data_IF_369732056731
#
_entry.id   IF_369732056731
#
_cell.length_a   1.000
_cell.length_b   1.000
_cell.length_c   1.000
_cell.angle_alpha   90.00
_cell.angle_beta   90.00
_cell.angle_gamma   90.00
#
_symmetry.space_group_name_H-M   'P 1'
#
loop_
_entity.id
_entity.type
_entity.pdbx_description
1 polymer ?
#
# COMPACT_ATOMS: atom_id res chain seq x y z
N UNK A 1 -5.67 0.96 5.10
CA UNK A 1 -5.75 2.14 4.87
C UNK A 1 -6.58 2.75 5.97
N UNK A 2 -7.04 4.44 6.02
CA UNK A 2 -7.19 4.81 6.99
C UNK A 2 -8.33 4.85 7.57
N UNK A 3 -9.84 4.45 7.17
CA UNK A 3 -10.88 4.14 7.99
C UNK A 3 -10.45 2.93 8.38
N UNK A 4 -10.19 1.86 8.44
CA UNK A 4 -9.83 0.28 8.64
C UNK A 4 -9.30 0.61 9.61
N UNK A 5 -7.68 1.48 9.74
CA UNK A 5 -6.87 1.86 10.92
C UNK A 5 -7.79 2.70 11.74
N UNK A 6 -8.53 3.64 11.49
CA UNK A 6 -9.01 4.31 12.88
C UNK A 6 -10.10 3.44 13.34
N UNK A 7 -10.53 2.69 13.03
CA UNK A 7 -11.65 1.41 13.53
C UNK A 7 -10.86 0.49 14.56
N UNK A 8 -9.68 0.10 14.36
CA UNK A 8 -8.98 -0.44 15.16
C UNK A 8 -8.06 0.55 16.12
N UNK A 9 -8.03 1.93 15.98
CA UNK A 9 -7.54 2.48 17.11
C UNK A 9 -6.00 2.41 16.57
N UNK A 10 -4.92 1.99 15.58
CA UNK A 10 -3.78 2.13 14.94
C UNK A 10 -3.46 3.14 13.71
N UNK A 11 -4.18 4.21 13.70
CA UNK A 11 -4.26 5.51 13.11
C UNK A 11 -2.87 5.96 13.13
N UNK A 12 -2.59 5.76 14.16
CA UNK A 12 -0.93 6.52 14.67
C UNK A 12 0.06 5.65 14.36
N UNK A 13 -0.14 4.57 13.64
CA UNK A 13 1.06 3.53 13.14
C UNK A 13 0.51 3.25 11.84
N UNK A 14 -0.33 3.10 11.09
CA UNK A 14 -0.73 2.32 9.71
C UNK A 14 -2.06 3.12 9.11
N UNK A 15 -1.85 3.12 7.91
CA UNK A 15 -3.34 3.38 7.20
C UNK A 15 -3.48 5.01 6.49
N UNK A 16 -2.66 5.67 6.49
CA UNK A 16 -1.86 6.86 5.33
C UNK A 16 -0.37 6.53 5.49
N UNK A 17 -0.23 7.85 4.58
CA UNK A 17 1.21 7.47 4.22
C UNK A 17 1.51 9.11 4.47
N UNK A 18 2.10 8.80 5.76
CA UNK A 18 2.50 9.99 6.92
C UNK A 18 3.96 9.88 7.25
N UNK A 19 4.75 10.46 7.87
CA UNK A 19 5.79 9.83 8.23
C UNK A 19 6.30 9.79 10.09
N UNK A 20 6.42 8.49 9.83
CA UNK A 20 6.63 7.80 11.69
C UNK A 20 5.26 6.55 11.19
N UNK A 21 4.89 6.76 10.26
CA UNK A 21 4.06 5.27 10.03
C UNK A 21 4.42 4.14 9.36
N UNK A 22 3.93 2.98 9.24
CA UNK A 22 4.62 1.86 8.78
C UNK A 22 4.56 2.11 7.33
N UNK A 23 5.81 2.02 6.75
CA UNK A 23 5.92 1.99 5.28
C UNK A 23 5.36 0.99 4.22
N UNK A 24 4.08 0.64 4.26
CA UNK A 24 3.28 -0.32 3.59
C UNK A 24 2.31 0.96 2.33
N UNK A 25 3.10 0.17 1.43
CA UNK A 25 2.97 0.82 0.26
C UNK A 25 2.47 -0.29 -1.16
N UNK A 26 1.54 -0.01 -2.11
CA UNK A 26 1.06 -0.58 -3.03
C UNK A 26 1.52 0.29 -4.71
N UNK A 27 2.38 -0.04 -5.04
CA UNK A 27 2.03 0.94 -7.11
C UNK A 27 2.19 -0.01 -7.45
N UNK A 28 0.77 0.55 -8.54
CA UNK A 28 -0.09 0.32 -9.49
C UNK A 28 -0.01 0.45 -10.89
N UNK A 29 -0.40 -0.37 -11.91
CA UNK A 29 -0.58 0.46 -13.15
C UNK A 29 -1.59 1.19 -13.67
N UNK A 30 -2.03 2.20 -13.75
CA UNK A 30 -3.28 2.99 -14.31
C UNK A 30 -3.51 3.58 -12.58
N UNK A 31 -5.08 4.28 -13.28
CA UNK A 31 -5.47 5.08 -12.13
C UNK A 31 -6.50 4.76 -11.34
N UNK A 32 -6.83 4.27 -9.78
CA UNK A 32 -7.70 4.07 -9.46
C UNK A 32 -9.06 4.82 -8.93
N UNK A 33 -8.79 5.85 -9.23
CA UNK A 33 -9.25 6.88 -8.94
C UNK A 33 -10.46 6.98 -10.17
N UNK A 34 -10.22 6.24 -11.26
CA UNK A 34 -11.02 6.89 -12.70
C UNK A 34 -11.40 5.30 -12.98
N UNK A 35 -10.52 4.03 -12.62
CA UNK A 35 -10.78 2.59 -12.81
C UNK A 35 -10.87 1.71 -11.52
N UNK A 36 -11.17 1.39 -10.59
CA UNK A 36 -10.97 0.54 -9.50
C UNK A 36 -10.06 -0.62 -9.44
N UNK A 37 -10.74 -1.16 -10.16
CA UNK A 37 -9.96 -2.01 -11.22
C UNK A 37 -8.51 -2.21 -11.11
N UNK A 38 -8.10 -1.08 -11.41
CA UNK A 38 -6.87 -0.93 -11.30
C UNK A 38 -5.87 -1.32 -9.95
N UNK A 39 -6.38 -1.58 -9.21
CA UNK A 39 -6.03 -2.38 -7.75
C UNK A 39 -5.53 -3.49 -7.93
N UNK A 40 -5.92 -4.40 -8.91
CA UNK A 40 -5.60 -5.37 -9.33
C UNK A 40 -4.01 -5.83 -10.13
N UNK A 41 -4.01 -4.63 -10.64
CA UNK A 41 -2.35 -4.45 -11.16
C UNK A 41 -1.72 -3.46 -10.55
N UNK A 42 -0.94 -4.60 -9.52
CA UNK A 42 0.07 -4.35 -8.24
C UNK A 42 1.11 -4.78 -9.38
N UNK A 43 2.25 -3.01 -9.80
CA UNK A 43 3.51 -3.66 -10.41
C UNK A 43 4.57 -3.67 -8.92
N UNK A 44 4.57 -3.06 -8.25
CA UNK A 44 5.55 -3.14 -6.92
C UNK A 44 4.65 -2.79 -5.11
N UNK A 45 5.62 -3.69 -4.52
CA UNK A 45 4.70 -3.75 -2.94
C UNK A 45 5.73 -3.82 -1.89
N UNK A 46 5.60 -2.43 -0.84
CA UNK A 46 6.70 -2.14 -0.26
C UNK A 46 5.49 -2.20 1.52
N UNK A 47 6.06 -3.24 2.22
CA UNK A 47 5.21 -4.20 3.51
C UNK A 47 6.73 -3.50 4.69
N UNK A 48 6.35 -3.08 5.44
CA UNK A 48 6.60 -2.21 6.52
C UNK A 48 8.47 -1.89 6.23
N UNK A 49 9.13 -1.19 5.06
CA UNK A 49 10.13 -0.37 4.70
C UNK A 49 10.83 -1.99 3.44
N UNK A 50 10.14 -3.19 3.48
CA UNK A 50 10.47 -4.25 2.75
C UNK A 50 10.05 -4.56 1.62
N UNK A 51 11.19 -4.51 0.09
CA UNK A 51 10.35 -4.81 -1.05
C UNK A 51 9.92 -6.33 -1.14
N UNK A 52 8.85 -6.47 -1.38
CA UNK A 52 8.67 -8.17 -1.24
C UNK A 52 8.42 -8.38 -2.70
N UNK A 53 7.81 -7.27 -3.65
CA UNK A 53 7.60 -7.46 -5.40
C UNK A 53 8.05 -6.20 -5.44
N UNK A 54 8.48 -6.58 -6.94
CA UNK A 54 9.43 -5.27 -7.54
C UNK A 54 9.08 -5.49 -9.10
N UNK A 55 8.51 -4.65 -9.97
CA UNK A 55 8.20 -4.73 -11.19
C UNK A 55 8.29 -6.07 -11.59
N UNK A 56 6.91 -6.40 -11.59
CA UNK A 56 6.13 -7.84 -11.70
C UNK A 56 7.03 -8.64 -10.98
N UNK A 57 7.90 -8.87 -10.88
CA UNK A 57 8.73 -10.20 -9.74
C UNK A 57 8.46 -9.91 -8.51
N UNK A 58 8.32 -10.77 -8.05
CA UNK A 58 8.14 -11.74 -6.76
C UNK A 58 9.68 -11.89 -5.77
N UNK A 59 9.56 -11.25 -4.80
CA UNK A 59 11.14 -11.11 -4.21
C UNK A 59 11.42 -12.10 -3.31
N UNK A 60 10.33 -12.92 -2.80
CA UNK A 60 10.28 -13.68 -1.06
C UNK A 60 10.55 -15.42 -1.80
#
# INVERSE_FOLDING_TARGET
TQVSADCLGLLDEIGTLEEGKAADVLIINGNPAVDIKALHDVNTIVKQGQIVKQENELLI
#
